data_IF_373358394568
#
_entry.id   IF_373358394568
#
_cell.length_a   1.000
_cell.length_b   1.000
_cell.length_c   1.000
_cell.angle_alpha   90.00
_cell.angle_beta   90.00
_cell.angle_gamma   90.00
#
_symmetry.space_group_name_H-M   'P 1'
#
loop_
_entity.id
_entity.type
_entity.pdbx_description
1 polymer ?
#
# COMPACT_ATOMS: atom_id res chain seq x y z
N UNK A 1 47.36 53.15 -46.65
CA UNK A 1 46.67 51.43 -47.01
C UNK A 1 46.97 50.52 -45.48
N UNK A 2 45.44 49.99 -45.62
CA UNK A 2 45.42 48.60 -44.54
C UNK A 2 45.92 48.60 -43.18
N UNK A 3 45.62 48.66 -41.64
CA UNK A 3 45.05 47.65 -41.25
C UNK A 3 45.74 45.97 -40.63
N UNK A 4 45.73 46.81 -39.54
CA UNK A 4 44.79 45.64 -38.21
C UNK A 4 45.29 45.70 -36.73
N UNK A 5 44.75 46.09 -36.04
CA UNK A 5 44.52 46.10 -34.80
C UNK A 5 44.30 44.17 -34.34
N UNK A 6 45.00 43.66 -33.66
CA UNK A 6 44.51 42.03 -33.12
C UNK A 6 44.53 42.36 -31.83
N UNK A 7 43.30 42.53 -31.09
CA UNK A 7 42.72 43.02 -29.77
C UNK A 7 42.73 40.96 -28.81
N UNK A 8 43.78 40.44 -28.69
CA UNK A 8 43.25 38.90 -27.96
C UNK A 8 42.35 39.38 -27.15
N UNK A 9 41.04 38.75 -27.40
CA UNK A 9 40.37 38.01 -26.51
C UNK A 9 40.81 37.13 -25.80
N UNK A 10 40.89 37.63 -24.69
CA UNK A 10 40.84 35.85 -23.38
C UNK A 10 39.60 35.91 -23.00
N UNK A 11 39.50 34.79 -23.52
CA UNK A 11 37.87 34.22 -23.15
C UNK A 11 37.94 33.22 -21.98
N UNK A 12 37.87 33.90 -20.68
CA UNK A 12 38.01 32.91 -19.46
C UNK A 12 36.58 31.84 -19.12
N UNK A 13 37.07 30.96 -19.71
CA UNK A 13 36.07 29.98 -18.91
C UNK A 13 35.58 29.56 -17.53
N UNK A 14 34.36 30.66 -17.41
CA UNK A 14 33.93 29.92 -15.72
C UNK A 14 33.60 29.01 -15.57
N UNK A 15 34.46 28.35 -14.98
CA UNK A 15 33.83 26.39 -14.54
C UNK A 15 33.05 26.73 -13.58
N UNK A 16 31.39 26.20 -14.02
CA UNK A 16 30.71 26.27 -12.89
C UNK A 16 30.86 25.02 -11.97
N UNK A 17 31.14 24.36 -11.41
CA UNK A 17 31.44 23.50 -10.38
C UNK A 17 29.66 23.17 -9.98
N UNK A 18 29.15 22.22 -10.62
CA UNK A 18 27.89 21.52 -10.37
C UNK A 18 27.81 20.77 -8.98
N UNK A 19 27.58 21.22 -7.90
CA UNK A 19 28.11 20.55 -6.74
C UNK A 19 26.32 19.45 -7.03
N UNK A 20 27.12 18.14 -6.97
CA UNK A 20 25.93 17.10 -6.99
C UNK A 20 25.76 16.35 -5.59
N UNK A 21 23.80 17.62 -5.64
CA UNK A 21 23.94 17.20 -4.60
C UNK A 21 23.23 15.70 -4.60
N UNK A 22 23.95 14.59 -4.22
CA UNK A 22 23.97 13.16 -3.35
C UNK A 22 23.04 13.20 -2.69
N UNK A 23 21.56 13.18 -2.91
CA UNK A 23 20.44 12.67 -2.51
C UNK A 23 21.14 11.42 -1.73
N UNK A 24 20.72 11.60 0.19
CA UNK A 24 21.20 10.55 1.23
C UNK A 24 20.33 9.79 0.37
N UNK A 25 21.12 8.10 0.21
CA UNK A 25 20.49 7.03 -0.27
C UNK A 25 19.12 6.61 0.96
N UNK A 26 17.90 6.83 0.10
CA UNK A 26 16.44 6.49 0.98
C UNK A 26 16.86 5.06 1.69
N UNK A 27 16.97 5.29 3.33
CA UNK A 27 16.34 4.12 4.00
C UNK A 27 15.58 3.54 3.96
N UNK A 28 15.48 2.81 2.44
CA UNK A 28 14.20 1.70 1.93
C UNK A 28 13.59 1.09 3.53
N UNK A 29 12.89 1.75 4.26
CA UNK A 29 12.03 1.18 4.80
C UNK A 29 10.94 0.75 4.60
N UNK A 30 10.74 -0.51 4.91
CA UNK A 30 9.54 -1.17 4.13
C UNK A 30 8.20 -0.64 4.14
N UNK A 31 7.45 -0.35 2.89
CA UNK A 31 6.30 0.69 3.13
C UNK A 31 5.29 -0.08 3.93
N UNK A 32 4.64 0.86 4.74
CA UNK A 32 3.20 0.28 5.78
C UNK A 32 2.40 0.72 4.97
N UNK A 33 1.48 -0.22 5.39
CA UNK A 33 -0.03 -0.40 5.00
C UNK A 33 -0.88 -0.76 5.80
N UNK A 34 -2.50 0.43 6.37
CA UNK A 34 -3.14 0.42 6.55
C UNK A 34 -3.90 -0.70 5.91
N UNK A 35 -4.37 -2.14 6.49
CA UNK A 35 -5.15 -3.08 6.13
C UNK A 35 -6.70 -2.83 6.35
N UNK A 36 -7.72 -2.77 5.19
CA UNK A 36 -8.36 -2.58 6.21
C UNK A 36 -9.74 -4.00 5.59
N UNK A 37 -10.16 -4.78 6.14
CA UNK A 37 -11.12 -6.26 6.10
C UNK A 37 -12.41 -5.91 6.38
N UNK A 38 -12.88 -6.00 5.55
CA UNK A 38 -14.84 -6.11 5.33
C UNK A 38 -14.91 -7.51 5.23
N UNK A 39 -15.55 -8.02 6.63
CA UNK A 39 -15.97 -9.58 6.69
C UNK A 39 -17.31 -9.31 6.49
N UNK A 40 -18.19 -10.24 5.72
CA UNK A 40 -19.66 -9.96 5.83
C UNK A 40 -20.06 -11.68 6.86
N UNK A 41 -20.74 -11.33 7.65
CA UNK A 41 -21.57 -12.12 8.69
C UNK A 41 -22.23 -13.30 8.20
N UNK A 42 -22.29 -14.44 8.72
CA UNK A 42 -22.61 -15.48 8.30
C UNK A 42 -22.04 -16.02 7.26
N UNK A 43 -20.60 -15.71 6.25
CA UNK A 43 -19.89 -16.10 5.10
C UNK A 43 -18.87 -16.24 5.61
N UNK A 44 -17.82 -16.61 4.93
CA UNK A 44 -16.78 -16.70 4.35
C UNK A 44 -15.91 -15.69 3.71
N UNK A 45 -16.66 -15.00 2.95
CA UNK A 45 -16.78 -14.00 2.47
C UNK A 45 -15.92 -12.67 3.26
N UNK A 46 -14.70 -11.99 2.59
CA UNK A 46 -14.14 -10.53 2.77
C UNK A 46 -13.48 -10.05 2.11
N UNK A 47 -13.63 -8.92 1.83
CA UNK A 47 -13.41 -7.64 1.52
C UNK A 47 -11.77 -7.03 1.69
N UNK A 48 -11.10 -6.58 0.81
CA UNK A 48 -9.89 -5.79 1.67
C UNK A 48 -9.47 -4.76 0.93
N UNK A 49 -8.81 -3.91 1.32
CA UNK A 49 -8.08 -2.87 0.94
C UNK A 49 -6.70 -2.38 1.65
N UNK A 50 -5.75 -1.92 1.05
CA UNK A 50 -4.36 -1.87 1.11
C UNK A 50 -3.70 -0.31 1.08
N UNK A 51 -4.34 0.47 2.54
CA UNK A 51 -3.56 1.96 2.29
C UNK A 51 -2.35 1.91 2.41
N UNK A 52 -1.44 2.66 1.46
CA UNK A 52 0.03 2.87 1.59
C UNK A 52 -0.38 4.34 1.19
N UNK A 53 0.60 5.33 2.92
CA UNK A 53 0.46 6.97 2.42
C UNK A 53 2.21 7.10 2.87
N UNK A 54 3.14 8.02 1.79
CA UNK A 54 4.45 8.50 2.05
C UNK A 54 4.67 8.96 3.18
N UNK A 55 3.55 9.64 3.54
CA UNK A 55 3.91 10.35 4.96
C UNK A 55 3.63 9.27 5.87
N UNK A 56 3.34 8.18 6.01
CA UNK A 56 2.81 7.32 7.43
C UNK A 56 4.50 6.41 6.84
N UNK A 57 5.41 6.50 8.14
CA UNK A 57 6.74 5.97 7.77
C UNK A 57 7.26 5.43 9.18
N UNK A 58 6.23 5.04 10.10
CA UNK A 58 6.66 4.50 11.04
C UNK A 58 4.69 3.44 11.73
N UNK A 59 5.19 2.12 11.71
CA UNK A 59 3.65 1.90 12.50
C UNK A 59 3.17 2.06 13.32
N UNK A 60 3.64 3.00 14.47
CA UNK A 60 3.08 3.85 15.12
C UNK A 60 2.10 4.93 14.84
N UNK A 61 2.80 5.34 13.77
CA UNK A 61 2.11 6.76 12.66
C UNK A 61 0.85 5.81 12.46
N UNK A 62 1.01 4.71 11.41
CA UNK A 62 -0.32 3.82 11.28
C UNK A 62 -1.66 3.76 11.87
N UNK A 63 -0.82 3.11 13.03
CA UNK A 63 -1.74 3.17 14.48
C UNK A 63 -2.58 4.60 15.21
N UNK A 64 -1.77 5.07 15.48
CA UNK A 64 -2.00 6.49 15.82
C UNK A 64 -3.34 6.94 14.64
N UNK A 65 -2.71 7.21 13.10
CA UNK A 65 -3.93 7.46 12.28
C UNK A 65 -5.39 6.76 12.18
N UNK A 66 -4.98 5.18 12.31
CA UNK A 66 -6.13 4.65 12.26
C UNK A 66 -7.21 4.67 13.51
N UNK A 67 -6.77 5.17 15.09
CA UNK A 67 -7.42 5.47 16.65
C UNK A 67 -8.11 6.68 16.18
N UNK A 68 -7.54 7.94 14.85
CA UNK A 68 -7.85 8.89 15.24
C UNK A 68 -9.45 8.80 14.34
N UNK A 69 -8.84 7.58 13.04
CA UNK A 69 -10.27 7.48 12.08
C UNK A 69 -11.09 6.92 12.44
N UNK A 70 -11.07 6.32 13.85
CA UNK A 70 -12.19 5.72 14.73
C UNK A 70 -12.74 6.89 15.25
N UNK A 71 -12.53 7.80 15.47
CA UNK A 71 -13.21 8.89 15.93
C UNK A 71 -13.54 9.87 15.01
N UNK A 72 -13.59 9.58 13.72
CA UNK A 72 -14.25 10.11 12.52
C UNK A 72 -13.10 11.23 11.56
N UNK A 73 -11.75 11.31 12.41
CA UNK A 73 -10.81 12.17 11.82
C UNK A 73 -10.25 11.11 11.34
N UNK A 74 -9.66 11.28 9.92
CA UNK A 74 -8.96 10.35 8.97
C UNK A 74 -8.33 11.36 8.20
N UNK A 75 -6.61 11.40 8.75
CA UNK A 75 -5.65 12.76 8.45
C UNK A 75 -5.47 12.27 7.19
N UNK A 76 -5.01 10.65 6.90
CA UNK A 76 -3.82 10.29 5.77
C UNK A 76 -4.39 9.36 5.12
N UNK A 77 -5.89 8.64 5.48
CA UNK A 77 -6.31 7.40 4.60
C UNK A 77 -7.59 7.86 4.70
N UNK A 78 -8.28 8.13 3.40
CA UNK A 78 -9.39 8.25 2.99
C UNK A 78 -9.86 6.87 2.09
N UNK A 79 -10.65 6.48 2.11
CA UNK A 79 -11.45 4.83 1.46
C UNK A 79 -12.92 5.00 1.66
N UNK A 80 -14.00 4.25 0.99
CA UNK A 80 -15.15 3.83 1.20
C UNK A 80 -15.04 2.39 0.87
N UNK A 81 -15.54 1.61 1.26
CA UNK A 81 -15.90 0.17 0.91
C UNK A 81 -17.28 0.26 0.30
N UNK A 82 -17.49 -0.37 -1.18
CA UNK A 82 -18.63 0.10 -1.69
C UNK A 82 -19.93 -0.30 -1.44
N UNK A 83 -21.06 0.01 -0.92
CA UNK A 83 -21.88 -0.42 -0.32
C UNK A 83 -23.04 -1.14 -1.18
N UNK A 84 -22.66 -1.75 -2.43
CA UNK A 84 -23.57 -2.64 -3.29
C UNK A 84 -22.58 -3.92 -2.52
N UNK A 85 -21.20 -4.13 -1.56
CA UNK A 85 -20.34 -5.32 -1.53
C UNK A 85 -21.26 -6.10 -0.25
N UNK A 86 -22.12 -5.17 0.77
CA UNK A 86 -22.88 -5.05 2.12
C UNK A 86 -24.04 -5.92 1.88
N UNK A 87 -24.79 -5.09 0.38
CA UNK A 87 -26.40 -5.38 0.31
C UNK A 87 -26.60 -7.02 0.56
N UNK A 88 -27.66 -6.64 1.73
CA UNK A 88 -28.78 -8.24 2.36
C UNK A 88 -27.18 -8.87 3.37
N UNK A 89 -26.48 -8.13 3.82
CA UNK A 89 -25.50 -8.63 4.68
C UNK A 89 -25.27 -7.97 5.71
N UNK A 90 -25.12 -8.22 6.83
CA UNK A 90 -24.32 -7.87 8.29
C UNK A 90 -23.02 -7.83 7.57
N UNK A 91 -22.30 -6.88 8.10
CA UNK A 91 -20.94 -6.41 8.59
C UNK A 91 -19.66 -5.87 8.74
N UNK A 92 -18.59 -6.33 9.73
CA UNK A 92 -17.76 -5.63 10.26
C UNK A 92 -16.30 -5.29 9.36
N UNK A 93 -16.15 -4.23 9.80
CA UNK A 93 -14.71 -3.64 9.28
C UNK A 93 -13.24 -4.28 10.34
N UNK A 94 -12.23 -4.72 9.84
CA UNK A 94 -11.56 -4.60 11.07
C UNK A 94 -10.11 -4.03 9.92
N UNK A 95 -9.66 -3.41 11.17
CA UNK A 95 -8.14 -2.78 10.80
C UNK A 95 -6.71 -3.38 10.96
N UNK A 96 -5.97 -3.02 10.27
CA UNK A 96 -4.48 -3.77 10.74
C UNK A 96 -3.66 -2.93 10.16
N UNK A 97 -2.31 -2.70 10.93
CA UNK A 97 -1.12 -2.08 10.47
C UNK A 97 -0.16 -2.75 10.05
N UNK A 98 0.77 -2.64 8.97
CA UNK A 98 1.79 -4.00 8.92
C UNK A 98 2.68 -3.38 7.55
N UNK A 99 3.75 -3.59 7.91
CA UNK A 99 4.95 -3.84 6.68
C UNK A 99 5.12 -4.62 5.29
N UNK A 100 5.44 -4.41 4.33
CA UNK A 100 5.59 -5.06 3.33
C UNK A 100 6.43 -4.86 2.54
N UNK A 101 6.98 -5.62 2.12
CA UNK A 101 8.23 -5.72 0.92
C UNK A 101 7.28 -6.08 -0.94
N UNK A 102 5.81 -6.40 -0.62
CA UNK A 102 4.87 -6.43 -1.60
C UNK A 102 4.75 -4.52 -1.70
N UNK A 103 4.98 -4.73 -3.26
CA UNK A 103 4.19 -3.34 -3.78
C UNK A 103 2.92 -4.09 -3.92
N UNK A 104 2.32 -3.00 -3.60
CA UNK A 104 0.67 -3.03 -3.83
C UNK A 104 -0.38 -1.96 -4.81
N UNK A 105 -0.60 -1.74 -5.84
CA UNK A 105 -0.97 -0.36 -6.38
C UNK A 105 -2.20 0.65 -5.45
N UNK A 106 -2.35 1.60 -5.85
CA UNK A 106 -2.66 2.39 -4.83
C UNK A 106 -4.29 1.79 -4.70
N UNK A 107 -5.17 2.36 -4.09
CA UNK A 107 -6.53 2.28 -3.96
C UNK A 107 -7.48 3.29 -5.04
N UNK A 108 -8.64 2.40 -5.77
CA UNK A 108 -9.42 3.33 -6.40
C UNK A 108 -10.83 3.26 -6.18
N UNK A 109 -11.67 4.11 -5.77
CA UNK A 109 -13.15 3.77 -5.39
C UNK A 109 -13.87 3.33 -6.43
N UNK A 110 -13.90 3.32 -7.62
CA UNK A 110 -14.70 2.47 -8.69
C UNK A 110 -14.51 1.03 -8.94
N UNK A 111 -13.10 1.05 -8.29
CA UNK A 111 -12.21 -0.31 -9.26
C UNK A 111 -13.12 -1.59 -8.70
N UNK A 112 -13.20 -2.61 -9.77
CA UNK A 112 -13.67 -4.02 -9.09
C UNK A 112 -13.27 -5.13 -8.07
N UNK A 113 -14.00 -5.76 -6.86
CA UNK A 113 -13.07 -6.48 -6.08
C UNK A 113 -13.13 -7.66 -6.88
N UNK A 114 -12.10 -8.17 -7.88
CA UNK A 114 -11.82 -8.99 -8.71
C UNK A 114 -10.61 -9.86 -8.42
N UNK A 115 -10.18 -9.24 -7.56
CA UNK A 115 -8.28 -9.84 -7.57
C UNK A 115 -8.33 -10.59 -6.03
N UNK A 116 -8.14 -11.70 -5.82
CA UNK A 116 -8.24 -12.90 -4.71
C UNK A 116 -7.08 -13.12 -4.42
N UNK A 117 -7.19 -12.85 -3.00
CA UNK A 117 -5.53 -13.13 -2.28
C UNK A 117 -5.83 -14.14 -1.16
N UNK A 118 -4.58 -14.66 -0.71
CA UNK A 118 -4.54 -15.56 1.09
C UNK A 118 -3.79 -13.95 1.34
N UNK A 119 -4.18 -13.61 2.31
CA UNK A 119 -3.77 -12.79 3.11
C UNK A 119 -2.83 -13.33 4.37
N UNK A 120 -1.66 -12.95 4.76
CA UNK A 120 -0.93 -13.39 5.59
C UNK A 120 -0.19 -12.13 6.39
N UNK A 121 -0.40 -12.23 7.94
CA UNK A 121 -0.26 -10.59 8.98
C UNK A 121 0.60 -11.35 9.93
N UNK A 122 1.48 -11.47 9.80
CA UNK A 122 2.53 -12.37 11.23
C UNK A 122 3.62 -11.20 11.78
N UNK A 123 3.04 -10.62 12.84
CA UNK A 123 4.52 -9.96 13.42
C UNK A 123 4.39 -8.56 12.62
N UNK A 124 3.18 -8.26 11.99
CA UNK A 124 3.02 -6.90 11.59
C UNK A 124 3.57 -6.59 10.30
N UNK A 125 4.09 -7.80 9.96
CA UNK A 125 4.59 -8.17 8.97
C UNK A 125 3.53 -8.69 7.38
N UNK A 126 3.05 -8.08 6.47
CA UNK A 126 2.19 -8.10 5.53
C UNK A 126 2.42 -9.61 4.22
N UNK A 127 1.76 -10.01 3.98
CA UNK A 127 2.05 -11.35 3.03
C UNK A 127 0.97 -11.45 1.69
N UNK A 128 0.83 -11.03 0.63
CA UNK A 128 -0.52 -11.13 -0.42
C UNK A 128 0.04 -12.53 -1.11
N UNK A 129 -0.49 -13.61 -0.87
CA UNK A 129 -0.65 -14.85 -2.27
C UNK A 129 -1.74 -14.85 -2.75
N UNK A 130 -1.34 -14.33 -4.48
CA UNK A 130 -2.38 -14.82 -5.21
C UNK A 130 -2.95 -15.66 -6.00
N UNK A 131 -4.28 -15.80 -6.12
CA UNK A 131 -5.35 -16.61 -5.94
C UNK A 131 -6.32 -16.18 -7.78
N UNK A 132 -6.51 -17.48 -8.72
CA UNK A 132 -7.43 -17.15 -9.82
C UNK A 132 -8.85 -16.78 -9.31
N UNK A 133 -8.99 -17.49 -7.80
CA UNK A 133 -10.34 -17.52 -7.94
C UNK A 133 -10.21 -17.29 -5.90
N UNK A 134 -11.73 -16.65 -5.20
CA UNK A 134 -11.77 -16.66 -3.47
C UNK A 134 -11.99 -18.36 -3.63
N UNK A 135 -12.67 -19.00 -3.84
CA UNK A 135 -12.97 -20.36 -3.87
C UNK A 135 -11.55 -20.86 -3.89
N UNK A 136 -10.49 -20.89 -4.81
CA UNK A 136 -9.72 -21.64 -4.60
C UNK A 136 -8.79 -21.05 -3.60
N UNK A 137 -8.66 -19.85 -3.00
CA UNK A 137 -8.12 -19.45 -1.71
C UNK A 137 -8.62 -19.97 -0.59
N UNK A 138 -10.29 -20.10 -0.68
CA UNK A 138 -10.81 -20.97 0.50
C UNK A 138 -10.47 -22.38 0.94
N UNK A 139 -10.37 -23.27 -0.22
CA UNK A 139 -9.71 -24.37 -0.40
C UNK A 139 -8.51 -24.37 0.73
N UNK A 140 -7.61 -23.55 -0.17
CA UNK A 140 -6.54 -24.07 0.31
C UNK A 140 -6.22 -23.64 1.60
N UNK A 141 -6.93 -22.59 2.07
CA UNK A 141 -6.68 -22.15 3.97
C UNK A 141 -7.70 -22.74 4.68
N UNK A 142 -8.32 -23.93 4.16
CA UNK A 142 -9.19 -25.03 4.45
C UNK A 142 -8.13 -25.92 5.08
N UNK A 143 -7.02 -26.01 4.45
CA UNK A 143 -6.14 -27.34 4.44
C UNK A 143 -5.28 -26.77 5.66
N UNK A 144 -5.13 -25.44 5.73
CA UNK A 144 -4.37 -24.74 6.85
C UNK A 144 -4.19 -25.34 8.62
N UNK A 145 -3.31 -25.45 9.29
CA UNK A 145 -3.70 -25.99 10.65
C UNK A 145 -4.35 -24.69 11.76
N UNK A 146 -4.75 -24.79 12.39
CA UNK A 146 -5.70 -23.68 12.96
C UNK A 146 -4.77 -22.53 13.55
N UNK A 147 -3.41 -23.14 14.03
CA UNK A 147 -2.13 -22.17 14.74
C UNK A 147 -1.87 -20.95 12.97
N UNK A 148 -1.94 -21.60 11.64
CA UNK A 148 -1.38 -21.19 10.04
C UNK A 148 -2.59 -20.09 9.97
N UNK A 149 -4.48 -20.42 10.66
CA UNK A 149 -5.20 -20.01 9.87
C UNK A 149 -5.51 -18.73 10.84
N UNK A 150 -4.81 -18.47 11.95
CA UNK A 150 -4.96 -17.34 13.13
C UNK A 150 -4.80 -16.35 12.70
N UNK A 151 -3.84 -16.27 11.51
CA UNK A 151 -2.61 -14.54 11.11
C UNK A 151 -3.41 -15.20 9.39
N UNK A 152 -4.13 -15.46 9.21
CA UNK A 152 -4.16 -15.68 7.39
C UNK A 152 -6.09 -15.50 7.05
N UNK A 153 -6.42 -14.59 6.10
CA UNK A 153 -7.62 -14.90 5.62
C UNK A 153 -7.52 -14.94 4.15
N UNK A 154 -8.59 -15.26 3.38
CA UNK A 154 -8.94 -15.40 1.90
C UNK A 154 -9.57 -13.68 1.71
N UNK A 155 -9.55 -13.08 1.08
CA UNK A 155 -10.22 -11.76 0.67
C UNK A 155 -10.53 -11.61 -0.47
N UNK A 156 -11.58 -10.62 -1.35
CA UNK A 156 -11.16 -10.15 -2.57
C UNK A 156 -10.84 -8.89 -2.35
N UNK A 157 -9.85 -8.08 -3.30
CA UNK A 157 -9.47 -6.92 -3.46
C UNK A 157 -9.44 -6.13 -4.59
N UNK A 158 -9.35 -4.78 -5.05
CA UNK A 158 -9.64 -4.23 -6.39
C UNK A 158 -8.02 -4.13 -6.50
N UNK A 159 -7.18 -4.15 -5.52
CA UNK A 159 -5.75 -3.77 -6.05
C UNK A 159 -4.73 -5.26 -6.21
N UNK A 160 -3.64 -4.63 -7.12
CA UNK A 160 -3.31 -5.75 -7.62
C UNK A 160 -1.86 -5.91 -6.73
N UNK A 161 -0.84 -6.60 -7.03
CA UNK A 161 0.49 -6.87 -6.91
C UNK A 161 1.16 -6.27 -8.43
N UNK A 162 2.26 -5.34 -7.83
CA UNK A 162 3.21 -4.86 -8.87
C UNK A 162 4.51 -6.03 -8.91
#
# INVERSE_FOLDING_TARGET
>A
MLKHLAISLLCTCLSATAFAVEEPPADRSEPIYLIGQLKLDGSNMSYSIFLHEDAVTSLDQCNAAWQSGQQGDWPHYFHVFRRDLIQGFSAHIQYRCATSTQSISSWEERRDYRKSYLVHIDRQRLTLKPYNSFAACSRDFGYLSSADQANRFCTKSSQELR
#
